data_IF_568390436780
#
_entry.id   IF_568390436780
#
_cell.length_a   1.000
_cell.length_b   1.000
_cell.length_c   1.000
_cell.angle_alpha   90.00
_cell.angle_beta   90.00
_cell.angle_gamma   90.00
#
_symmetry.space_group_name_H-M   'P 1'
#
loop_
_entity.id
_entity.type
_entity.pdbx_description
1 polymer ?
#
# COMPACT_ATOMS: atom_id res chain seq x y z
N UNK A 1 23.68 5.91 13.24
CA UNK A 1 24.32 6.38 14.36
C UNK A 1 24.15 7.83 14.36
N UNK A 2 22.99 8.87 13.39
CA UNK A 2 22.97 10.11 13.26
C UNK A 2 21.16 9.96 12.93
N UNK A 3 20.35 10.16 14.18
CA UNK A 3 18.73 10.22 13.57
C UNK A 3 18.84 11.63 13.48
N UNK A 4 19.17 12.42 13.94
CA UNK A 4 19.37 13.99 13.96
C UNK A 4 19.19 14.94 12.24
N UNK A 5 20.11 13.80 11.64
CA UNK A 5 19.57 14.33 9.80
C UNK A 5 18.66 14.17 9.55
N UNK A 6 17.85 12.99 9.95
CA UNK A 6 16.68 12.14 9.36
C UNK A 6 14.91 13.57 9.67
N UNK A 7 15.50 14.33 10.20
CA UNK A 7 14.28 14.94 10.45
C UNK A 7 14.27 15.82 12.12
N UNK A 8 13.13 16.86 12.33
CA UNK A 8 12.47 17.01 13.71
C UNK A 8 11.37 16.14 14.26
N UNK A 9 11.48 15.81 15.49
CA UNK A 9 10.38 15.09 16.25
C UNK A 9 10.42 13.94 16.75
N UNK A 10 9.69 13.06 17.62
CA UNK A 10 9.93 12.34 17.91
C UNK A 10 11.01 11.15 17.63
N UNK A 11 11.65 10.43 17.95
CA UNK A 11 12.77 9.58 17.76
C UNK A 11 11.41 8.74 16.82
N UNK A 12 10.56 7.82 17.39
CA UNK A 12 9.74 7.02 16.65
C UNK A 12 9.34 7.46 15.93
N UNK A 13 8.90 8.49 15.62
CA UNK A 13 7.96 9.06 13.82
C UNK A 13 9.09 9.20 13.39
N UNK A 14 10.16 9.73 13.48
CA UNK A 14 11.35 10.23 12.56
C UNK A 14 11.59 8.82 11.44
N UNK A 15 11.84 8.03 12.59
CA UNK A 15 12.49 5.88 12.14
C UNK A 15 11.02 5.87 11.50
N UNK A 16 9.92 5.37 12.12
CA UNK A 16 8.98 5.31 11.15
C UNK A 16 8.57 6.04 10.04
N UNK A 17 8.93 7.00 9.67
CA UNK A 17 8.63 7.94 8.26
C UNK A 17 9.57 7.50 7.22
N UNK A 18 10.55 7.39 7.88
CA UNK A 18 12.02 7.13 6.85
C UNK A 18 11.83 5.41 6.52
N UNK A 19 11.40 4.48 7.31
CA UNK A 19 10.80 3.55 6.72
C UNK A 19 9.91 3.46 5.71
N UNK A 20 8.63 4.13 6.12
CA UNK A 20 7.74 4.24 5.34
C UNK A 20 8.37 4.89 4.03
N UNK A 21 8.78 5.71 3.81
CA UNK A 21 9.38 6.64 2.64
C UNK A 21 10.17 5.47 1.81
N UNK A 22 11.54 4.48 2.64
CA UNK A 22 11.92 3.13 1.98
C UNK A 22 11.01 2.38 1.25
N UNK A 23 10.09 1.92 2.18
CA UNK A 23 9.13 0.58 1.55
C UNK A 23 8.49 1.28 0.37
N UNK A 24 7.87 2.64 0.31
CA UNK A 24 7.24 3.34 -0.99
C UNK A 24 8.37 3.29 -2.18
N UNK A 25 9.54 3.61 -1.68
CA UNK A 25 10.60 3.63 -3.15
C UNK A 25 10.52 2.69 -3.60
N UNK A 26 11.10 1.25 -2.59
CA UNK A 26 11.28 0.03 -3.03
C UNK A 26 9.89 -0.68 -3.30
N UNK A 27 8.68 -0.20 -3.05
CA UNK A 27 7.28 -0.77 -3.87
C UNK A 27 7.33 -1.25 -5.19
N UNK A 28 6.73 -2.24 -5.87
CA UNK A 28 6.13 -2.28 -7.22
C UNK A 28 5.05 -0.63 -7.30
N UNK A 29 5.08 -0.17 -8.47
CA UNK A 29 4.71 1.27 -8.94
C UNK A 29 4.10 0.83 -10.16
N UNK A 30 3.63 2.16 -10.39
CA UNK A 30 3.35 2.33 -11.55
C UNK A 30 4.06 1.88 -13.21
N UNK A 31 3.38 0.94 -13.97
CA UNK A 31 4.41 0.34 -15.33
C UNK A 31 5.14 -0.48 -14.69
N UNK A 32 5.57 -1.18 -13.61
CA UNK A 32 6.25 -2.24 -13.48
C UNK A 32 5.53 -2.94 -14.01
N UNK A 33 6.45 -4.36 -14.78
CA UNK A 33 5.89 -5.53 -15.43
C UNK A 33 5.67 -6.44 -13.79
N UNK A 34 4.53 -7.17 -14.19
CA UNK A 34 4.73 -8.20 -12.60
C UNK A 34 4.09 -9.43 -14.19
N UNK A 35 4.58 -10.61 -13.56
CA UNK A 35 4.30 -11.60 -14.32
C UNK A 35 2.97 -12.46 -12.93
N UNK A 36 3.01 -13.58 -13.47
CA UNK A 36 1.15 -14.12 -12.89
C UNK A 36 1.24 -13.98 -11.50
N UNK A 37 2.88 -15.18 -11.14
CA UNK A 37 2.77 -15.57 -9.81
C UNK A 37 4.02 -14.68 -9.15
N UNK A 38 4.51 -13.64 -9.68
CA UNK A 38 4.65 -12.19 -8.93
C UNK A 38 3.37 -11.58 -8.20
N UNK A 39 2.39 -11.06 -8.80
CA UNK A 39 1.25 -10.99 -8.68
C UNK A 39 0.50 -11.83 -7.65
N UNK A 40 0.65 -12.69 -7.85
CA UNK A 40 -0.13 -13.86 -6.55
C UNK A 40 1.03 -13.87 -5.42
N UNK A 41 2.08 -14.01 -5.94
CA UNK A 41 2.95 -13.60 -4.29
C UNK A 41 2.66 -12.20 -3.50
N UNK A 42 2.20 -11.03 -4.08
CA UNK A 42 2.07 -10.23 -3.68
C UNK A 42 0.64 -10.18 -2.77
N UNK A 43 -0.35 -10.47 -3.57
CA UNK A 43 -1.66 -10.71 -2.65
C UNK A 43 -1.51 -11.70 -1.46
N UNK A 44 -0.43 -12.71 -1.59
CA UNK A 44 -0.34 -14.22 -0.87
C UNK A 44 0.25 -13.16 0.63
N UNK A 45 1.38 -12.74 0.33
CA UNK A 45 2.30 -11.68 1.39
C UNK A 45 1.42 -10.43 2.17
N UNK A 46 0.56 -9.95 1.35
CA UNK A 46 -0.56 -9.01 2.20
C UNK A 46 -1.07 -9.87 3.17
N UNK A 47 -1.82 -10.95 2.90
CA UNK A 47 -2.68 -12.28 3.71
C UNK A 47 -1.94 -11.66 5.29
N UNK A 48 -0.45 -11.83 5.65
CA UNK A 48 0.25 -11.84 6.89
C UNK A 48 0.79 -10.96 7.16
N UNK A 49 0.30 -9.80 6.89
CA UNK A 49 0.52 -8.29 7.50
C UNK A 49 -0.32 -8.07 8.68
N UNK A 50 0.07 -6.96 9.55
CA UNK A 50 -1.04 -6.92 10.34
C UNK A 50 -1.52 -6.12 10.50
N UNK A 51 -1.52 -4.86 9.49
CA UNK A 51 -2.72 -4.17 8.97
C UNK A 51 -2.60 -4.04 7.42
N UNK A 52 -3.31 -5.06 6.87
CA UNK A 52 -3.39 -5.27 5.26
C UNK A 52 -4.31 -3.93 4.41
N UNK A 53 -5.21 -3.15 5.04
CA UNK A 53 -5.85 -2.29 4.62
C UNK A 53 -5.49 -1.18 4.45
N UNK A 54 -4.13 -0.42 4.87
CA UNK A 54 -3.54 0.74 5.00
C UNK A 54 -2.00 0.23 4.68
N UNK A 55 -1.41 1.30 3.56
CA UNK A 55 0.07 1.51 3.63
C UNK A 55 0.41 2.78 4.46
N UNK A 56 1.64 2.13 4.76
CA UNK A 56 2.27 2.85 5.83
C UNK A 56 2.46 4.34 6.00
N UNK A 57 1.89 4.92 5.25
CA UNK A 57 1.15 6.36 4.92
C UNK A 57 -0.11 6.66 5.34
N UNK A 58 -1.10 5.62 5.30
CA UNK A 58 -2.42 5.78 5.21
C UNK A 58 -3.45 5.68 3.86
N UNK A 59 -2.64 5.46 3.00
CA UNK A 59 -3.42 4.73 2.03
C UNK A 59 -4.11 3.31 1.78
N UNK A 60 -5.39 3.45 1.34
CA UNK A 60 -5.92 2.02 1.00
C UNK A 60 -5.15 0.95 0.24
N UNK A 61 -5.44 0.21 0.32
CA UNK A 61 -4.50 -1.17 -0.47
C UNK A 61 -5.48 -2.02 -1.40
N UNK A 62 -6.60 -1.77 -0.70
CA UNK A 62 -7.55 -2.99 -1.41
C UNK A 62 -8.93 -2.16 -1.77
N UNK A 63 -9.66 -2.13 -2.64
CA UNK A 63 -11.10 -1.74 -2.69
C UNK A 63 -11.93 -2.83 -3.24
N UNK A 64 -13.05 -2.62 -2.72
CA UNK A 64 -14.04 -3.99 -2.93
C UNK A 64 -14.91 -3.53 -3.81
N UNK A 65 -15.69 -3.74 -5.17
CA UNK A 65 -16.77 -3.47 -5.36
C UNK A 65 -17.61 -4.95 -5.98
N UNK A 66 -19.14 -4.83 -5.36
CA UNK A 66 -19.97 -5.34 -5.61
C UNK A 66 -20.03 -5.88 -6.89
N UNK A 67 -21.05 -6.40 -7.90
CA UNK A 67 -21.65 -6.65 -9.23
C UNK A 67 -22.48 -5.65 -9.04
N UNK A 68 -23.40 -5.51 -8.06
CA UNK A 68 -24.36 -4.33 -8.20
C UNK A 68 -24.01 -2.98 -8.41
N UNK A 69 -22.56 -2.04 -7.39
CA UNK A 69 -22.00 -1.16 -7.85
C UNK A 69 -21.55 -0.88 -8.55
N UNK A 70 -20.80 -2.21 -9.66
CA UNK A 70 -20.01 -1.77 -10.65
C UNK A 70 -21.03 -1.48 -11.83
N UNK A 71 -22.42 -2.31 -12.25
CA UNK A 71 -23.45 -2.50 -12.96
C UNK A 71 -24.09 -0.82 -13.13
N UNK A 72 -23.89 -0.48 -11.29
CA UNK A 72 -24.25 0.87 -11.34
C UNK A 72 -23.30 2.36 -12.08
N UNK A 73 -22.38 1.88 -11.52
CA UNK A 73 -21.47 2.66 -11.86
C UNK A 73 -21.25 2.77 -13.42
N UNK A 74 -21.63 1.47 -14.06
CA UNK A 74 -21.62 1.32 -15.43
C UNK A 74 -23.15 2.12 -15.92
N UNK A 75 -23.97 2.40 -14.98
CA UNK A 75 -25.56 2.95 -15.42
C UNK A 75 -26.17 2.17 -16.12
N UNK A 76 -25.72 0.32 -16.23
CA UNK A 76 -26.95 -0.67 -16.63
C UNK A 76 -28.24 -0.71 -15.31
N UNK A 77 -27.94 -0.30 -14.30
CA UNK A 77 -28.83 -0.50 -13.13
C UNK A 77 -29.27 1.19 -12.48
N UNK A 78 -30.42 1.66 -11.84
CA UNK A 78 -30.71 3.28 -11.59
C UNK A 78 -30.66 3.00 -9.50
#
# INVERSE_FOLDING_TARGET
DNIKSLGSGKTTEVKYNRIATLACKAAVKANDYLNHVEMEKLINDLRYIDDPFHCPHGRPVIIKFTNYELDKKFRRIV
#
